data_IF_507490644000
#
_entry.id   IF_507490644000
#
_cell.length_a   1.000
_cell.length_b   1.000
_cell.length_c   1.000
_cell.angle_alpha   90.00
_cell.angle_beta   90.00
_cell.angle_gamma   90.00
#
_symmetry.space_group_name_H-M   'P 1'
#
loop_
_entity.id
_entity.type
_entity.pdbx_description
1 polymer ?
#
# COMPACT_ATOMS: atom_id res chain seq x y z
N UNK A 1 -80.56 69.18 16.50
CA UNK A 1 -80.01 67.81 18.10
C UNK A 1 -79.43 67.14 16.84
N UNK A 2 -77.99 66.93 16.82
CA UNK A 2 -77.33 66.43 16.16
C UNK A 2 -76.80 65.58 17.01
N UNK A 3 -77.12 64.37 16.76
CA UNK A 3 -76.19 62.80 17.26
C UNK A 3 -75.33 62.06 16.19
N UNK A 4 -74.13 62.65 16.28
CA UNK A 4 -72.97 61.77 15.63
C UNK A 4 -72.83 60.54 15.86
N UNK A 5 -73.10 59.65 15.50
CA UNK A 5 -72.62 57.83 15.43
C UNK A 5 -71.26 57.60 14.57
N UNK A 6 -70.42 57.60 15.75
CA UNK A 6 -69.07 57.04 15.56
C UNK A 6 -69.28 55.39 15.46
N UNK A 7 -68.85 55.48 13.85
CA UNK A 7 -68.98 53.66 13.44
C UNK A 7 -67.44 53.44 13.83
N UNK A 8 -67.02 52.78 14.93
CA UNK A 8 -65.26 51.71 14.81
C UNK A 8 -65.49 50.60 14.15
N UNK A 9 -64.80 50.50 12.95
CA UNK A 9 -63.93 50.02 12.15
C UNK A 9 -63.28 49.10 12.85
N UNK A 10 -63.42 47.88 13.23
CA UNK A 10 -62.55 46.94 13.95
C UNK A 10 -61.46 46.31 12.37
N UNK A 11 -59.91 46.28 12.47
CA UNK A 11 -59.67 46.25 11.87
C UNK A 11 -59.05 44.65 12.31
N UNK A 12 -59.36 43.57 11.34
CA UNK A 12 -59.09 42.08 12.23
C UNK A 12 -57.73 42.00 11.22
N UNK A 13 -56.62 42.46 11.84
CA UNK A 13 -55.45 41.85 11.40
C UNK A 13 -55.43 40.21 11.75
N UNK A 14 -55.24 39.13 10.58
CA UNK A 14 -55.45 37.87 10.40
C UNK A 14 -54.00 37.72 10.36
N UNK A 15 -52.95 37.47 11.04
CA UNK A 15 -51.69 37.41 11.71
C UNK A 15 -51.51 35.70 11.02
N UNK A 16 -51.35 35.67 9.63
CA UNK A 16 -51.33 33.91 8.90
C UNK A 16 -49.74 33.88 9.33
N UNK A 17 -49.82 32.92 10.63
CA UNK A 17 -48.56 32.35 10.73
C UNK A 17 -47.95 30.86 9.65
N UNK A 18 -47.60 31.20 8.86
CA UNK A 18 -46.83 30.59 8.38
C UNK A 18 -45.74 29.66 8.96
N UNK A 19 -45.92 28.35 9.91
CA UNK A 19 -45.51 27.19 9.91
C UNK A 19 -44.60 26.66 9.18
N UNK A 20 -43.67 27.30 8.71
CA UNK A 20 -42.46 26.95 7.95
C UNK A 20 -42.12 25.65 8.71
N UNK A 21 -42.90 24.43 8.27
CA UNK A 21 -41.93 22.79 8.68
C UNK A 21 -40.83 23.08 7.74
N UNK A 22 -39.67 23.27 8.79
CA UNK A 22 -38.49 23.13 8.16
C UNK A 22 -38.24 21.87 8.07
N UNK A 23 -38.22 21.07 6.89
CA UNK A 23 -38.01 19.76 6.24
C UNK A 23 -36.75 19.75 6.80
N UNK A 24 -36.40 18.58 7.75
CA UNK A 24 -35.39 18.30 8.23
C UNK A 24 -34.65 17.64 7.10
N UNK A 25 -33.72 17.82 6.03
CA UNK A 25 -33.13 16.96 4.92
C UNK A 25 -32.55 16.07 6.08
N UNK A 26 -33.07 14.49 5.65
CA UNK A 26 -32.84 13.40 6.28
C UNK A 26 -31.12 13.45 5.37
N UNK A 27 -30.30 13.75 5.87
CA UNK A 27 -29.11 13.45 5.30
C UNK A 27 -29.11 12.31 5.35
N UNK A 28 -28.55 11.94 3.55
CA UNK A 28 -28.47 10.47 2.85
C UNK A 28 -28.25 9.63 3.88
N UNK A 29 -28.12 8.55 4.09
CA UNK A 29 -27.58 7.41 4.80
C UNK A 29 -25.21 7.68 4.43
N UNK A 30 -24.82 7.26 5.34
CA UNK A 30 -23.35 7.20 5.15
C UNK A 30 -23.07 6.08 3.96
N UNK A 31 -22.29 5.86 3.06
CA UNK A 31 -22.30 5.07 2.46
C UNK A 31 -21.07 3.77 3.33
N UNK A 32 -21.58 2.61 3.34
CA UNK A 32 -21.21 1.60 4.14
C UNK A 32 -20.63 0.58 2.78
N UNK A 33 -19.78 0.03 2.57
CA UNK A 33 -19.52 -1.06 1.74
C UNK A 33 -19.77 -2.34 2.41
N UNK A 34 -19.87 -3.04 1.13
CA UNK A 34 -20.40 -4.84 1.42
C UNK A 34 -19.37 -5.28 1.00
N UNK A 35 -19.20 -6.29 1.53
CA UNK A 35 -17.71 -7.64 1.32
C UNK A 35 -18.38 -8.06 -0.22
N UNK A 36 -17.56 -8.26 -1.34
CA UNK A 36 -17.63 -8.50 -2.32
C UNK A 36 -18.75 -8.00 -3.20
N UNK A 37 -18.88 -6.40 -3.35
CA UNK A 37 -19.18 -5.28 -3.78
C UNK A 37 -18.05 -4.94 -5.29
N UNK A 38 -18.74 -5.29 -6.20
CA UNK A 38 -17.79 -4.32 -7.37
C UNK A 38 -17.01 -3.53 -7.39
N UNK A 39 -15.81 -3.68 -7.69
CA UNK A 39 -15.05 -2.60 -8.19
C UNK A 39 -14.63 -2.22 -9.61
N UNK A 40 -13.87 -1.70 -9.66
CA UNK A 40 -12.92 -1.20 -11.13
C UNK A 40 -12.63 -2.53 -11.71
N UNK A 41 -11.57 -3.28 -10.79
CA UNK A 41 -11.16 -4.36 -11.01
C UNK A 41 -10.80 -5.45 -10.70
N UNK A 42 -11.34 -5.52 -9.11
CA UNK A 42 -11.51 -6.28 -8.67
C UNK A 42 -12.91 -6.47 -7.24
N UNK A 43 -13.31 -6.94 -6.98
CA UNK A 43 -14.24 -6.60 -5.61
C UNK A 43 -14.00 -6.53 -4.42
N UNK A 44 -14.30 -5.73 -4.00
CA UNK A 44 -14.22 -5.07 -2.05
C UNK A 44 -14.00 -6.08 -1.79
N UNK A 45 -12.88 -6.59 -1.28
CA UNK A 45 -12.69 -7.48 0.15
C UNK A 45 -12.12 -7.09 0.88
N UNK A 46 -12.04 -6.66 2.58
CA UNK A 46 -11.51 -5.79 3.61
C UNK A 46 -10.36 -6.83 3.92
N UNK A 47 -9.35 -6.83 3.93
CA UNK A 47 -8.15 -7.62 4.56
C UNK A 47 -8.24 -7.59 5.69
N UNK A 48 -8.04 -8.61 6.69
CA UNK A 48 -8.51 -8.73 8.10
C UNK A 48 -7.16 -8.14 9.12
N UNK A 49 -7.64 -7.49 9.80
CA UNK A 49 -6.91 -6.55 10.88
C UNK A 49 -5.32 -7.06 11.13
N UNK A 50 -5.34 -8.35 11.95
CA UNK A 50 -4.26 -9.24 12.03
C UNK A 50 -3.39 -9.81 10.89
N UNK A 51 -3.63 -9.46 9.64
CA UNK A 51 -3.00 -9.06 8.16
C UNK A 51 -2.42 -8.23 7.93
N UNK A 52 -3.08 -7.19 8.64
CA UNK A 52 -2.46 -5.60 7.75
C UNK A 52 -1.61 -5.78 8.97
N UNK A 53 -1.73 -5.88 9.95
CA UNK A 53 -0.81 -5.98 11.26
C UNK A 53 0.64 -6.65 11.02
N UNK A 54 0.17 -7.77 10.25
CA UNK A 54 1.60 -8.70 10.06
C UNK A 54 2.16 -8.15 8.74
N UNK A 55 1.41 -7.94 8.01
CA UNK A 55 2.56 -7.12 6.45
C UNK A 55 3.11 -5.83 7.13
N UNK A 56 2.78 -4.97 7.75
CA UNK A 56 3.72 -3.87 8.07
C UNK A 56 4.24 -4.11 9.22
N UNK A 57 4.61 -4.94 9.77
CA UNK A 57 5.58 -5.57 10.66
C UNK A 57 6.83 -6.53 9.74
N UNK A 58 6.69 -7.34 8.53
CA UNK A 58 7.36 -7.46 7.85
C UNK A 58 7.95 -6.42 7.16
N UNK A 59 7.22 -6.06 6.60
CA UNK A 59 8.02 -4.27 6.09
C UNK A 59 8.48 -3.63 6.78
N UNK A 60 8.85 -3.71 8.17
CA UNK A 60 9.10 -2.96 9.74
C UNK A 60 9.18 -1.41 8.96
N UNK A 61 7.70 -1.00 8.99
CA UNK A 61 7.05 0.26 8.83
C UNK A 61 7.89 0.62 10.01
N UNK A 62 8.00 1.95 9.93
CA UNK A 62 8.68 3.72 10.69
C UNK A 62 8.47 4.66 10.74
N UNK A 63 8.11 5.38 11.68
CA UNK A 63 7.69 7.48 10.90
C UNK A 63 8.46 7.35 9.94
N UNK A 64 9.37 6.98 9.33
CA UNK A 64 10.81 7.77 8.16
C UNK A 64 9.61 6.73 7.29
N UNK A 65 8.98 6.40 7.30
CA UNK A 65 8.52 5.56 5.67
C UNK A 65 7.19 6.86 5.45
N UNK A 66 7.39 6.56 3.75
CA UNK A 66 6.26 6.89 2.94
C UNK A 66 5.57 5.43 2.65
N UNK A 67 4.32 4.75 3.14
CA UNK A 67 3.12 3.92 3.00
C UNK A 67 2.73 4.31 1.49
N UNK A 68 2.57 3.38 1.02
CA UNK A 68 1.46 3.60 -0.52
C UNK A 68 0.71 2.39 -0.49
N UNK A 69 -0.48 2.29 0.11
CA UNK A 69 -1.55 1.30 -0.27
C UNK A 69 -2.62 1.49 -1.50
N UNK A 70 -1.96 0.44 -2.67
CA UNK A 70 -2.99 0.30 -3.73
C UNK A 70 -3.85 -0.40 -3.79
N UNK A 71 -5.11 0.43 -4.19
CA UNK A 71 -6.65 -0.12 -4.13
C UNK A 71 -6.87 -0.44 -2.38
N UNK A 72 -6.79 1.10 -1.44
CA UNK A 72 -6.73 0.53 -0.41
C UNK A 72 -8.67 0.87 0.70
N UNK A 73 -9.50 0.57 -0.63
CA UNK A 73 -10.93 0.00 0.04
C UNK A 73 -11.18 1.03 1.13
N UNK A 74 -11.79 0.42 2.35
CA UNK A 74 -12.05 1.65 3.16
C UNK A 74 -10.83 1.71 4.26
N UNK A 75 -9.67 2.06 3.83
CA UNK A 75 -8.22 2.66 4.16
C UNK A 75 -7.62 2.13 5.50
N UNK A 76 -8.36 0.79 6.36
CA UNK A 76 -7.53 0.35 7.30
C UNK A 76 -5.66 0.11 7.23
N UNK A 77 -5.45 -0.53 6.37
CA UNK A 77 -4.09 -0.23 6.12
C UNK A 77 -3.51 0.90 6.39
N UNK A 78 -3.49 2.12 5.44
CA UNK A 78 -3.28 3.33 5.29
C UNK A 78 -3.21 3.80 6.96
N UNK A 79 -4.74 3.78 7.51
CA UNK A 79 -4.88 4.21 9.07
C UNK A 79 -3.76 3.63 9.94
N UNK A 80 -3.48 2.22 9.44
CA UNK A 80 -2.60 1.19 10.58
C UNK A 80 -1.33 1.88 10.30
N UNK A 81 -0.92 2.03 9.08
CA UNK A 81 0.46 2.68 9.13
C UNK A 81 0.89 3.80 9.54
N UNK A 82 -0.28 4.82 9.64
CA UNK A 82 -0.25 6.28 9.84
C UNK A 82 -0.38 6.09 11.47
N UNK A 83 -0.76 5.66 12.03
CA UNK A 83 -0.68 5.21 13.91
C UNK A 83 0.30 4.50 14.20
N UNK A 84 1.18 4.08 13.28
CA UNK A 84 2.48 3.66 13.91
C UNK A 84 4.15 5.02 13.11
N UNK A 85 2.76 5.83 12.42
CA UNK A 85 3.67 7.22 12.81
C UNK A 85 4.45 7.38 11.44
N UNK A 86 3.95 6.27 10.28
CA UNK A 86 4.45 6.70 9.07
C UNK A 86 3.31 7.78 8.11
N UNK A 87 4.06 8.61 7.55
CA UNK A 87 3.40 8.99 6.32
C UNK A 87 2.67 7.75 5.20
N UNK A 88 1.41 7.94 5.09
CA UNK A 88 0.61 7.11 4.69
C UNK A 88 -0.40 7.60 3.24
N UNK A 89 -0.11 7.37 2.24
CA UNK A 89 -1.59 7.52 0.97
C UNK A 89 -2.13 6.24 0.47
N UNK A 90 -3.68 6.26 0.18
CA UNK A 90 -4.53 5.24 0.18
C UNK A 90 -4.84 5.65 -1.49
N UNK A 91 -4.40 4.68 -2.39
CA UNK A 91 -4.81 5.06 -4.17
C UNK A 91 -6.06 4.48 -4.16
N UNK A 92 -7.14 4.54 -4.75
CA UNK A 92 -8.50 4.06 -4.74
C UNK A 92 -9.32 4.71 -5.75
N UNK A 93 -9.50 3.41 -6.54
CA UNK A 93 -10.77 4.14 -7.69
C UNK A 93 -11.87 4.93 -7.50
N UNK A 94 -13.13 4.32 -6.32
CA UNK A 94 -14.32 4.56 -5.92
C UNK A 94 -13.92 5.40 -5.00
N UNK A 95 -15.02 6.66 -5.62
CA UNK A 95 -15.00 7.71 -4.89
C UNK A 95 -15.71 7.64 -3.09
N UNK A 96 -16.68 6.85 -3.51
CA UNK A 96 -17.46 6.54 -2.07
C UNK A 96 -16.58 5.70 -0.87
N UNK A 97 -15.51 4.88 -1.65
CA UNK A 97 -14.31 4.55 -0.53
C UNK A 97 -13.53 5.27 -0.21
N UNK A 98 -13.36 6.47 -1.21
CA UNK A 98 -12.24 7.77 -0.21
C UNK A 98 -12.41 8.33 0.11
N UNK A 99 -14.15 8.29 0.44
CA UNK A 99 -14.38 9.58 1.64
C UNK A 99 -14.77 9.01 3.10
N UNK A 100 -15.25 7.31 2.64
CA UNK A 100 -15.40 6.55 3.66
C UNK A 100 -14.07 6.30 4.66
N UNK A 101 -12.30 6.20 3.69
CA UNK A 101 -11.20 5.77 4.16
C UNK A 101 -10.78 7.40 4.85
N UNK A 102 -11.34 8.87 4.80
CA UNK A 102 -11.27 9.76 5.26
C UNK A 102 -12.01 10.30 6.32
N UNK A 103 -13.35 9.69 6.55
CA UNK A 103 -14.19 9.56 7.44
C UNK A 103 -13.47 8.76 8.81
N UNK A 104 -12.61 7.65 8.34
CA UNK A 104 -12.35 6.46 9.68
C UNK A 104 -10.96 7.43 9.39
N UNK A 105 -10.41 7.57 8.97
CA UNK A 105 -8.91 8.64 9.35
C UNK A 105 -9.59 9.61 10.38
N UNK A 106 -10.49 10.38 9.97
CA UNK A 106 -10.57 11.40 11.03
C UNK A 106 -11.22 10.68 12.26
N UNK A 107 -12.01 9.99 12.42
CA UNK A 107 -12.35 8.96 13.81
C UNK A 107 -10.95 8.30 14.00
N UNK A 108 -10.46 7.91 13.35
CA UNK A 108 -9.08 7.42 14.20
C UNK A 108 -8.28 8.45 14.52
N UNK A 109 -8.17 9.76 14.52
CA UNK A 109 -7.31 11.04 14.97
C UNK A 109 -5.63 10.84 13.75
N UNK A 110 -6.20 9.98 12.53
CA UNK A 110 -4.70 10.51 12.07
C UNK A 110 -4.78 10.79 10.73
N UNK A 111 -5.83 11.96 10.20
CA UNK A 111 -5.85 12.64 9.01
C UNK A 111 -4.88 13.48 9.04
N UNK A 112 -3.42 13.62 9.52
CA UNK A 112 -2.76 14.62 9.13
C UNK A 112 -1.50 13.31 8.70
N UNK A 113 -1.75 11.99 8.32
CA UNK A 113 -0.33 11.03 8.66
C UNK A 113 -1.34 10.21 7.34
N UNK A 114 -2.31 10.14 7.30
CA UNK A 114 -3.45 9.15 6.46
C UNK A 114 -4.03 10.09 5.31
N UNK A 115 -3.85 9.94 4.28
CA UNK A 115 -4.60 10.81 3.30
C UNK A 115 -5.23 9.99 2.02
N UNK A 116 -6.05 10.29 1.00
CA UNK A 116 -6.67 9.67 0.40
C UNK A 116 -7.01 9.88 -1.27
N UNK A 117 -6.51 9.67 -2.29
CA UNK A 117 -6.79 9.76 -3.39
C UNK A 117 -7.81 9.17 -4.17
N UNK A 118 -8.48 9.58 -4.97
CA UNK A 118 -9.36 9.19 -5.80
C UNK A 118 -8.55 8.76 -7.37
N UNK A 119 -7.73 7.82 -7.68
CA UNK A 119 -7.03 7.48 -8.76
C UNK A 119 -7.19 6.32 -9.84
N UNK A 120 -6.81 6.09 -10.51
CA UNK A 120 -6.34 4.74 -10.96
C UNK A 120 -4.82 4.20 -10.62
N UNK A 121 -4.85 3.24 -10.20
CA UNK A 121 -3.23 2.57 -9.97
C UNK A 121 -2.57 2.49 -10.59
N UNK A 122 -2.97 2.11 -12.14
CA UNK A 122 -2.02 1.82 -12.61
C UNK A 122 -1.08 3.39 -13.88
N UNK A 123 -2.00 4.13 -13.45
CA UNK A 123 -1.55 5.16 -13.58
C UNK A 123 -0.74 6.55 -12.59
N UNK A 124 -0.64 6.03 -11.51
CA UNK A 124 -0.66 6.74 -9.72
C UNK A 124 0.69 6.42 -10.38
N UNK A 125 1.39 7.88 -9.71
CA UNK A 125 3.02 7.34 -9.42
C UNK A 125 3.36 7.23 -8.38
N UNK A 126 3.85 5.92 -7.57
CA UNK A 126 4.49 5.32 -6.39
C UNK A 126 6.02 5.25 -6.39
N UNK A 127 6.51 6.15 -6.85
CA UNK A 127 8.44 6.21 -7.02
C UNK A 127 8.83 6.61 -5.71
N UNK A 128 7.90 7.25 -5.06
CA UNK A 128 8.40 8.02 -3.94
C UNK A 128 7.88 6.94 -2.48
N UNK A 129 7.04 5.77 -2.54
CA UNK A 129 7.29 5.59 -1.75
C UNK A 129 8.13 4.32 -1.22
N UNK A 130 8.39 4.38 0.23
CA UNK A 130 9.44 3.08 0.48
C UNK A 130 8.57 1.75 1.27
N UNK A 131 7.09 1.80 1.35
CA UNK A 131 6.76 0.60 1.33
C UNK A 131 5.54 0.69 0.35
N UNK A 132 4.86 -0.38 -0.40
CA UNK A 132 3.66 -0.55 -0.98
C UNK A 132 3.18 -1.69 -0.26
N UNK A 133 1.77 -2.00 -0.47
CA UNK A 133 1.00 -2.62 0.30
C UNK A 133 -0.06 -2.84 -0.42
N UNK A 134 -0.67 -4.11 -0.73
CA UNK A 134 -1.79 -4.16 -1.79
C UNK A 134 -2.74 -5.48 -1.00
N UNK A 135 -3.99 -5.51 -1.70
CA UNK A 135 -4.95 -6.70 -1.71
C UNK A 135 -5.51 -6.81 -3.23
N UNK A 136 -4.90 -7.05 -4.01
CA UNK A 136 -5.06 -7.35 -5.69
C UNK A 136 -5.10 -9.04 -6.26
N UNK A 137 -5.59 -8.79 -7.28
CA UNK A 137 -5.48 -10.25 -8.04
C UNK A 137 -4.59 -10.51 -8.88
N UNK A 138 -4.26 -11.36 -8.78
CA UNK A 138 -2.48 -11.77 -9.58
C UNK A 138 -2.11 -10.75 -10.75
N UNK A 139 -3.22 -10.97 -11.70
CA UNK A 139 -3.14 -10.54 -13.07
C UNK A 139 -3.05 -9.06 -12.52
N UNK A 140 -3.48 -8.49 -11.69
CA UNK A 140 -3.43 -7.08 -11.45
C UNK A 140 -1.74 -6.75 -11.17
N UNK A 141 -1.39 -7.63 -10.12
CA UNK A 141 0.17 -7.62 -9.40
C UNK A 141 1.07 -7.81 -10.50
N UNK A 142 0.69 -8.98 -11.56
CA UNK A 142 1.67 -9.30 -12.96
C UNK A 142 1.91 -8.04 -13.53
N UNK A 143 0.55 -7.43 -13.56
CA UNK A 143 0.69 -5.94 -14.62
C UNK A 143 1.54 -4.75 -13.62
N UNK A 144 1.36 -4.78 -12.66
CA UNK A 144 2.08 -3.92 -11.35
C UNK A 144 3.77 -4.07 -11.31
N UNK A 145 4.23 -5.27 -11.23
CA UNK A 145 5.31 -5.40 -11.10
C UNK A 145 6.06 -5.53 -11.94
N UNK A 146 6.68 -5.09 -12.88
CA UNK A 146 7.35 -4.26 -14.09
C UNK A 146 7.38 -2.46 -13.47
N UNK A 147 6.56 -1.65 -13.32
CA UNK A 147 6.46 -0.75 -12.51
C UNK A 147 7.51 -0.72 -11.05
N UNK A 148 7.07 -1.86 -10.36
CA UNK A 148 7.64 -1.96 -9.07
C UNK A 148 9.25 -2.64 -8.86
N UNK A 149 9.72 -3.19 -9.74
CA UNK A 149 10.63 -3.50 -9.90
C UNK A 149 11.67 -2.17 -10.31
N UNK A 150 11.01 -0.99 -11.34
CA UNK A 150 12.30 -0.18 -11.42
C UNK A 150 12.06 0.87 -10.35
N UNK A 151 11.19 0.55 -9.05
CA UNK A 151 11.48 1.09 -7.62
C UNK A 151 12.83 1.24 -7.05
N UNK A 152 13.13 2.20 -6.36
CA UNK A 152 14.34 2.23 -5.50
C UNK A 152 14.88 0.94 -5.26
N UNK A 153 16.27 0.62 -4.96
CA UNK A 153 16.40 -1.18 -4.46
C UNK A 153 16.14 -0.69 -2.71
N UNK A 154 15.16 -1.49 -2.07
CA UNK A 154 15.25 -1.96 -0.82
C UNK A 154 13.70 -1.22 -0.49
N UNK A 155 13.00 -0.63 -1.62
CA UNK A 155 11.51 -0.16 -1.37
C UNK A 155 10.71 -1.77 -0.97
N UNK A 156 9.91 -2.08 -0.14
CA UNK A 156 9.11 -3.00 0.45
C UNK A 156 7.75 -3.05 0.06
N UNK A 157 7.50 -4.16 -0.19
CA UNK A 157 6.43 -4.89 -0.48
C UNK A 157 5.69 -5.85 0.32
N UNK A 158 4.59 -5.40 0.73
CA UNK A 158 3.54 -6.29 1.22
C UNK A 158 2.34 -6.45 0.57
N UNK A 159 2.06 -8.07 0.50
CA UNK A 159 1.01 -8.07 -0.24
C UNK A 159 -0.03 -9.17 0.34
N UNK A 160 -1.60 -9.20 0.84
CA UNK A 160 -2.42 -10.04 0.96
C UNK A 160 -2.93 -11.20 0.41
N UNK A 161 -2.39 -12.08 0.25
CA UNK A 161 -2.57 -13.81 -0.24
C UNK A 161 -2.14 -14.09 -1.56
N UNK A 162 -1.94 -12.89 -2.63
CA UNK A 162 -2.04 -12.80 -4.09
C UNK A 162 -0.66 -12.60 -4.26
N UNK A 163 0.53 -12.99 -5.17
CA UNK A 163 1.58 -13.18 -5.36
C UNK A 163 2.13 -12.43 -6.80
N UNK A 164 3.15 -12.79 -6.83
CA UNK A 164 3.83 -11.56 -8.25
C UNK A 164 4.33 -12.49 -9.63
N UNK A 165 3.68 -13.51 -9.55
CA UNK A 165 4.31 -14.91 -10.34
C UNK A 165 5.12 -15.26 -10.19
N UNK A 166 6.48 -15.20 -11.16
CA UNK A 166 7.38 -15.95 -11.05
C UNK A 166 8.55 -15.05 -9.81
N UNK A 167 8.17 -14.07 -9.56
CA UNK A 167 8.80 -12.87 -8.55
C UNK A 167 8.49 -14.00 -7.67
N UNK A 168 9.46 -14.87 -6.67
CA UNK A 168 9.53 -15.29 -5.14
C UNK A 168 9.05 -14.61 -3.93
N UNK A 169 8.16 -14.93 -3.49
CA UNK A 169 8.10 -13.91 -1.80
C UNK A 169 9.17 -14.26 -1.50
N UNK A 170 10.13 -13.22 -1.09
CA UNK A 170 11.57 -13.26 0.17
C UNK A 170 11.05 -13.41 1.58
N UNK A 171 9.49 -13.55 1.97
CA UNK A 171 9.00 -14.18 3.26
C UNK A 171 7.58 -14.32 2.61
N UNK A 172 6.91 -14.98 3.82
CA UNK A 172 5.64 -15.73 3.33
C UNK A 172 5.19 -15.73 4.94
N UNK A 173 4.23 -15.82 5.47
CA UNK A 173 3.81 -15.95 6.78
C UNK A 173 1.86 -16.32 6.87
N UNK A 174 1.52 -17.38 6.94
CA UNK A 174 0.31 -17.61 6.60
C UNK A 174 -0.11 -17.45 8.41
N UNK A 175 -1.47 -16.81 8.93
CA UNK A 175 -2.04 -16.50 10.03
C UNK A 175 -2.86 -18.02 10.49
N UNK A 176 -3.01 -18.28 11.53
CA UNK A 176 -4.34 -19.07 11.95
C UNK A 176 -4.87 -18.43 12.48
N UNK A 177 -5.94 -19.60 12.71
CA UNK A 177 -7.30 -19.06 13.77
C UNK A 177 -7.11 -18.65 15.11
N UNK A 178 -6.15 -19.60 15.57
CA UNK A 178 -5.66 -18.66 17.04
C UNK A 178 -4.88 -17.84 16.92
N UNK A 179 -5.00 -17.11 15.43
CA UNK A 179 -3.79 -15.76 15.73
C UNK A 179 -5.01 -14.62 15.20
N UNK A 180 -6.39 -15.22 15.47
CA UNK A 180 -7.28 -14.02 14.46
C UNK A 180 -7.64 -13.90 13.28
N UNK A 181 -7.26 -14.75 12.54
CA UNK A 181 -7.64 -14.92 10.83
C UNK A 181 -8.63 -16.23 10.66
N UNK A 182 -9.46 -15.43 10.37
CA UNK A 182 -10.75 -17.02 10.12
C UNK A 182 -11.07 -16.85 8.98
N UNK A 183 -10.27 -16.31 7.98
CA UNK A 183 -10.83 -15.90 6.75
C UNK A 183 -10.16 -17.05 5.67
N UNK A 184 -10.41 -17.15 3.88
CA UNK A 184 -9.68 -17.41 3.17
C UNK A 184 -8.03 -16.39 3.01
N UNK A 185 -7.98 -15.41 3.28
CA UNK A 185 -7.23 -14.37 3.38
C UNK A 185 -6.31 -14.50 4.51
N UNK A 186 -5.80 -15.04 4.88
CA UNK A 186 -4.51 -15.06 5.98
C UNK A 186 -3.32 -14.92 5.96
N UNK A 187 -2.58 -14.45 4.53
CA UNK A 187 -1.05 -15.18 4.04
C UNK A 187 -0.93 -13.66 4.01
N UNK A 188 0.29 -13.35 4.75
CA UNK A 188 0.89 -12.20 4.38
C UNK A 188 2.36 -12.19 3.28
N UNK A 189 2.22 -11.60 2.50
CA UNK A 189 3.48 -12.12 1.34
C UNK A 189 4.10 -10.81 1.56
N UNK A 190 5.64 -10.86 1.10
CA UNK A 190 6.89 -9.84 1.28
C UNK A 190 7.88 -9.85 0.44
N UNK A 191 8.15 -8.79 0.00
CA UNK A 191 9.27 -9.14 -0.82
C UNK A 191 10.00 -7.48 -0.43
N UNK A 192 12.02 -7.58 -1.10
CA UNK A 192 12.38 -5.99 -1.37
C UNK A 192 12.91 -6.02 -2.60
N UNK A 193 12.46 -4.77 -3.07
CA UNK A 193 13.10 -4.49 -4.49
C UNK A 193 14.69 -4.73 -4.23
N UNK A 194 15.42 -5.57 -5.19
CA UNK A 194 16.29 -5.55 -5.55
C UNK A 194 17.20 -4.82 -6.59
N UNK A 195 18.37 -4.62 -6.29
CA UNK A 195 18.96 -3.73 -7.01
C UNK A 195 19.40 -4.24 -8.34
N UNK A 196 19.72 -3.72 -9.50
CA UNK A 196 19.70 -4.37 -10.59
C UNK A 196 21.41 -4.78 -10.43
N UNK A 197 22.10 -5.80 -10.26
CA UNK A 197 23.64 -5.95 -10.42
C UNK A 197 23.94 -6.88 -11.13
N UNK A 198 23.15 -6.98 -12.03
CA UNK A 198 23.45 -8.08 -13.29
C UNK A 198 24.51 -7.24 -14.30
N UNK A 199 26.16 -8.02 -14.89
CA UNK A 199 26.69 -7.92 -15.61
C UNK A 199 28.14 -8.62 -14.94
N UNK A 200 29.47 -7.60 -15.22
CA UNK A 200 30.57 -8.03 -15.15
C UNK A 200 30.92 -6.89 -13.96
N UNK A 201 31.54 -7.19 -13.18
CA UNK A 201 32.08 -6.57 -11.80
C UNK A 201 33.94 -6.26 -12.01
N UNK A 202 34.40 -5.78 -12.18
CA UNK A 202 35.92 -6.11 -11.79
C UNK A 202 36.35 -5.94 -10.13
N UNK A 203 37.17 -6.97 -9.79
CA UNK A 203 37.39 -6.77 -8.40
C UNK A 203 38.72 -6.52 -8.09
N UNK A 204 39.31 -5.85 -6.81
CA UNK A 204 41.07 -6.19 -6.83
C UNK A 204 41.75 -7.15 -7.21
N UNK A 205 41.25 -8.09 -7.13
CA UNK A 205 42.17 -9.73 -7.36
C UNK A 205 41.14 -10.62 -8.88
N UNK A 206 40.24 -10.31 -8.97
CA UNK A 206 39.52 -10.86 -9.54
C UNK A 206 37.92 -9.86 -11.05
N UNK A 207 37.37 -11.04 -10.79
CA UNK A 207 35.96 -10.67 -11.87
C UNK A 207 35.07 -11.42 -11.33
N UNK A 208 33.26 -10.50 -11.46
CA UNK A 208 32.48 -11.51 -11.04
C UNK A 208 31.56 -10.86 -11.99
N UNK A 209 30.81 -11.98 -12.50
CA UNK A 209 30.23 -12.27 -13.78
C UNK A 209 28.89 -12.00 -12.93
N UNK A 210 27.72 -11.59 -12.88
CA UNK A 210 26.36 -12.14 -12.17
C UNK A 210 25.38 -11.75 -13.36
N UNK A 211 24.53 -12.81 -13.32
CA UNK A 211 23.59 -13.24 -13.92
C UNK A 211 22.60 -12.99 -12.92
N UNK A 212 20.91 -12.42 -13.12
CA UNK A 212 20.12 -12.13 -12.08
C UNK A 212 18.69 -11.98 -12.75
N UNK A 213 17.78 -13.18 -11.89
CA UNK A 213 16.75 -13.11 -12.25
C UNK A 213 15.76 -12.72 -10.79
N UNK A 214 15.35 -12.03 -10.65
CA UNK A 214 14.47 -11.03 -9.62
C UNK A 214 15.78 -10.91 -8.64
N UNK A 215 15.51 -11.42 -7.59
CA UNK A 215 16.47 -11.29 -6.17
C UNK A 215 17.78 -12.72 -6.33
N UNK A 216 17.53 -13.70 -7.09
CA UNK A 216 18.04 -14.40 -7.23
C UNK A 216 19.29 -14.73 -8.25
N UNK A 217 20.48 -14.79 -7.69
CA UNK A 217 21.95 -14.97 -8.29
C UNK A 217 22.24 -16.65 -8.56
N UNK A 218 22.60 -15.77 -10.44
CA UNK A 218 23.87 -17.27 -10.31
C UNK A 218 25.14 -16.33 -11.12
N UNK A 219 25.79 -17.10 -11.24
CA UNK A 219 27.37 -16.69 -12.16
C UNK A 219 28.47 -17.10 -11.81
N UNK A 220 29.85 -16.30 -12.31
CA UNK A 220 30.82 -16.90 -11.64
C UNK A 220 32.07 -15.51 -10.71
N UNK A 221 32.92 -16.33 -10.08
CA UNK A 221 33.78 -15.34 -9.46
C UNK A 221 35.10 -16.07 -9.96
N UNK A 222 36.05 -15.23 -10.41
CA UNK A 222 37.40 -15.21 -11.00
C UNK A 222 38.10 -14.78 -9.72
N UNK A 223 39.13 -15.33 -8.84
CA UNK A 223 40.06 -15.05 -7.98
C UNK A 223 41.02 -15.86 -8.13
N UNK A 224 42.61 -14.97 -8.21
CA UNK A 224 43.72 -16.01 -7.97
C UNK A 224 43.83 -17.15 -9.25
N UNK A 225 43.55 -16.45 -10.25
CA UNK A 225 43.21 -17.44 -11.14
C UNK A 225 42.42 -18.44 -11.47
N UNK A 226 41.75 -18.71 -10.88
CA UNK A 226 40.42 -19.84 -10.52
C UNK A 226 39.22 -19.46 -10.82
N UNK A 227 38.48 -20.20 -11.30
CA UNK A 227 36.72 -19.55 -11.50
C UNK A 227 35.83 -20.70 -10.93
N UNK A 228 35.15 -20.06 -10.47
CA UNK A 228 34.02 -20.52 -9.71
C UNK A 228 32.69 -20.25 -9.87
N UNK A 229 31.93 -21.09 -9.93
CA UNK A 229 30.51 -21.15 -10.28
C UNK A 229 29.75 -20.77 -8.64
N UNK A 230 28.94 -19.72 -8.68
CA UNK A 230 27.93 -18.62 -7.67
C UNK A 230 26.97 -18.86 -7.57
N UNK A 231 26.26 -18.70 -6.49
CA UNK A 231 24.71 -19.03 -6.29
C UNK A 231 24.50 -17.75 -5.06
N UNK A 232 23.26 -16.93 -5.59
CA UNK A 232 23.49 -16.16 -4.19
C UNK A 232 22.04 -15.22 -4.47
N UNK A 233 21.94 -14.06 -3.68
CA UNK A 233 20.34 -13.31 -3.42
C UNK A 233 21.30 -11.48 -3.13
N UNK A 234 20.35 -10.94 -4.10
CA UNK A 234 19.85 -9.75 -3.82
C UNK A 234 19.31 -9.22 -2.80
N UNK A 235 19.12 -8.21 -1.84
CA UNK A 235 18.52 -7.85 -0.96
C UNK A 235 18.56 -6.63 -0.77
N UNK A 236 17.65 -5.69 -1.63
CA UNK A 236 17.71 -4.54 -2.01
C UNK A 236 19.62 -3.81 -2.45
N UNK A 237 19.86 -2.96 -1.68
CA UNK A 237 21.36 -3.13 -2.32
C UNK A 237 22.79 -4.00 -1.76
N UNK A 238 22.18 -4.80 -0.74
CA UNK A 238 22.73 -5.85 -0.50
C UNK A 238 23.16 -7.43 -1.03
N UNK A 239 24.04 -7.68 -1.65
CA UNK A 239 24.00 -9.10 -2.26
C UNK A 239 25.79 -9.97 -1.15
N UNK A 240 24.36 -10.91 -1.49
CA UNK A 240 25.78 -12.12 -0.97
C UNK A 240 25.35 -13.49 -1.72
N UNK A 241 26.56 -14.07 -1.76
CA UNK A 241 26.68 -15.66 -2.49
C UNK A 241 27.72 -16.42 -1.96
N UNK A 242 27.33 -17.80 -2.43
CA UNK A 242 28.46 -18.15 -2.43
C UNK A 242 29.79 -19.25 -3.54
N UNK A 243 30.81 -18.63 -3.19
CA UNK A 243 31.77 -19.48 -4.56
C UNK A 243 32.72 -19.74 -4.32
N UNK A 244 33.30 -21.38 -4.62
CA UNK A 244 34.23 -21.95 -4.06
C UNK A 244 34.20 -22.37 -2.68
N UNK A 245 33.03 -22.72 -2.13
CA UNK A 245 33.01 -23.39 -0.49
C UNK A 245 32.57 -22.01 0.90
N UNK A 246 32.98 -20.60 -0.10
CA UNK A 246 33.07 -19.53 0.76
C UNK A 246 31.64 -18.58 0.56
N UNK A 247 31.09 -18.14 1.59
CA UNK A 247 30.24 -16.85 1.48
C UNK A 247 30.53 -15.70 1.01
N UNK A 248 30.51 -14.60 0.39
CA UNK A 248 30.91 -13.23 0.40
C UNK A 248 29.93 -12.76 0.42
N UNK A 249 29.76 -11.32 0.62
CA UNK A 249 28.92 -10.21 0.69
C UNK A 249 29.62 -9.01 0.12
N UNK A 250 28.27 -8.46 -0.55
CA UNK A 250 28.86 -7.07 -1.46
C UNK A 250 27.54 -6.07 -1.58
N UNK A 251 27.73 -4.88 -1.96
CA UNK A 251 26.60 -3.86 -2.18
C UNK A 251 26.93 -3.43 -3.27
N UNK A 252 26.05 -2.84 -4.18
CA UNK A 252 25.49 -1.66 -5.26
C UNK A 252 25.55 -0.51 -4.64
N UNK A 253 26.19 0.30 -5.04
CA UNK A 253 26.23 2.05 -4.39
C UNK A 253 26.33 2.27 -5.75
N UNK A 254 24.98 2.40 -6.28
CA UNK A 254 24.24 3.00 -7.63
C UNK A 254 24.44 2.10 -8.64
N UNK A 255 25.48 2.17 -9.61
CA UNK A 255 26.13 1.65 -10.39
C UNK A 255 27.37 0.78 -10.02
N UNK A 256 27.86 1.12 -9.26
CA UNK A 256 29.35 0.03 -8.76
C UNK A 256 28.96 -0.72 -7.62
N UNK A 257 29.77 -1.92 -7.80
CA UNK A 257 29.60 -2.85 -7.34
C UNK A 257 30.75 -3.18 -6.30
N UNK A 258 30.53 -3.17 -4.98
CA UNK A 258 31.96 -3.34 -3.70
C UNK A 258 31.37 -4.67 -2.75
N UNK A 259 32.64 -5.17 -3.08
CA UNK A 259 33.08 -6.96 -2.07
C UNK A 259 33.07 -6.30 -0.70
N UNK A 260 32.66 -6.56 0.36
CA UNK A 260 33.00 -6.61 1.61
C UNK A 260 33.91 -7.34 2.22
#
# INVERSE_FOLDING_TARGET
>A
MNVVFRAFLALLIAASSTLALAQAQKTPPLYEPQSGQEGKDVVWVPTPQVVVDRMLDMAKVTPNDFVMDLGSGDGRTVITAAKRGARALGVEYNPDMVELSKRNAAKEGVSARATFVKADLFETDFSQATVITMFLLPDINLKLRPKILELKPGTRIASNSFNMGDWTADERVTLSTEQGCNTSWCTALFWIVPAKVAGTHKLPKGELVLKQEFQMLTGTLTTEGRTYALEGRVRGEEVTFKAGGKDYRGRMNGKTFQLL
#
